data_IF_911284371433
#
_entry.id   IF_911284371433
#
_cell.length_a   1.000
_cell.length_b   1.000
_cell.length_c   1.000
_cell.angle_alpha   90.00
_cell.angle_beta   90.00
_cell.angle_gamma   90.00
#
_symmetry.space_group_name_H-M   'P 1'
#
loop_
_entity.id
_entity.type
_entity.pdbx_description
1 polymer ?
#
# COMPACT_ATOMS: atom_id res chain seq x y z
N UNK A 1 -13.09 -11.91 -19.27
CA UNK A 1 -11.68 -12.13 -17.96
C UNK A 1 -11.56 -11.65 -16.47
N UNK A 2 -12.00 -11.96 -15.47
CA UNK A 2 -12.01 -11.34 -14.19
C UNK A 2 -10.44 -10.36 -14.15
N UNK A 3 -10.67 -9.03 -13.29
CA UNK A 3 -9.65 -8.34 -12.69
C UNK A 3 -8.71 -8.91 -12.14
N UNK A 4 -8.37 -10.31 -11.32
CA UNK A 4 -7.43 -10.60 -11.26
C UNK A 4 -6.42 -11.51 -12.55
N UNK A 5 -7.50 -12.31 -13.17
CA UNK A 5 -7.09 -13.00 -14.34
C UNK A 5 -6.31 -12.18 -15.74
N UNK A 6 -7.00 -10.78 -15.47
CA UNK A 6 -6.30 -9.69 -16.23
C UNK A 6 -4.63 -9.02 -15.51
N UNK A 7 -4.78 -8.74 -14.65
CA UNK A 7 -3.49 -8.31 -13.85
C UNK A 7 -2.39 -8.96 -14.07
N UNK A 8 -2.99 -10.36 -13.60
CA UNK A 8 -1.74 -11.79 -14.23
C UNK A 8 -1.21 -12.05 -15.13
N UNK A 9 -2.13 -11.47 -16.11
CA UNK A 9 -1.70 -11.80 -17.48
C UNK A 9 -1.09 -10.63 -18.06
N UNK A 10 -1.08 -9.54 -17.89
CA UNK A 10 -0.40 -8.17 -17.63
C UNK A 10 0.81 -8.19 -17.29
N UNK A 11 0.95 -9.06 -15.57
CA UNK A 11 2.22 -9.01 -15.12
C UNK A 11 3.19 -9.80 -15.79
N UNK A 12 2.33 -11.53 -16.39
CA UNK A 12 3.61 -12.48 -17.18
C UNK A 12 4.12 -11.51 -18.31
N UNK A 13 3.05 -10.76 -18.70
CA UNK A 13 3.39 -10.47 -20.13
C UNK A 13 4.81 -9.22 -20.20
N UNK A 14 4.50 -8.35 -18.94
CA UNK A 14 5.88 -7.70 -18.46
C UNK A 14 6.90 -7.98 -18.41
N UNK A 15 7.04 -9.36 -17.95
CA UNK A 15 8.20 -10.37 -17.50
C UNK A 15 8.79 -10.91 -18.43
N UNK A 16 8.17 -11.30 -19.27
CA UNK A 16 8.43 -12.10 -20.73
C UNK A 16 9.16 -10.94 -21.98
N UNK A 17 8.63 -9.69 -21.52
CA UNK A 17 9.02 -8.54 -22.19
C UNK A 17 10.31 -8.00 -22.22
N UNK A 18 10.31 -7.95 -20.77
CA UNK A 18 11.86 -7.60 -19.71
C UNK A 18 12.56 -8.36 -19.89
N UNK A 19 12.48 -9.97 -20.29
CA UNK A 19 13.52 -11.04 -20.12
C UNK A 19 14.15 -11.10 -21.86
N UNK A 20 13.30 -10.50 -22.87
CA UNK A 20 13.49 -11.03 -24.11
C UNK A 20 14.36 -9.28 -24.00
N UNK A 21 14.15 -8.52 -23.73
CA UNK A 21 14.72 -7.23 -24.19
C UNK A 21 16.16 -6.64 -23.36
N UNK A 22 16.53 -7.76 -22.04
CA UNK A 22 17.51 -7.76 -21.30
C UNK A 22 18.12 -8.67 -22.09
N UNK A 23 18.14 -9.91 -23.29
CA UNK A 23 19.33 -9.93 -24.07
C UNK A 23 19.15 -9.76 -25.33
N UNK A 24 18.44 -8.66 -25.65
CA UNK A 24 18.69 -7.49 -26.89
C UNK A 24 17.59 -8.70 -28.03
N UNK A 25 17.03 -8.80 -27.67
CA UNK A 25 16.38 -9.98 -28.53
C UNK A 25 14.91 -9.44 -29.33
N UNK A 26 14.89 -9.50 -30.26
CA UNK A 26 13.89 -9.16 -31.06
C UNK A 26 12.58 -10.25 -31.27
N UNK A 27 11.50 -9.53 -31.48
CA UNK A 27 10.08 -10.64 -31.05
C UNK A 27 10.28 -11.60 -31.97
N UNK A 28 10.60 -11.43 -32.70
CA UNK A 28 10.94 -13.27 -34.00
C UNK A 28 11.89 -13.94 -33.53
N UNK A 29 13.35 -13.24 -32.85
CA UNK A 29 13.81 -13.67 -32.11
C UNK A 29 13.98 -14.51 -30.99
N UNK A 30 13.14 -14.51 -30.22
CA UNK A 30 11.94 -15.18 -28.85
C UNK A 30 10.93 -16.10 -29.30
N UNK A 31 10.32 -15.46 -30.46
CA UNK A 31 9.25 -16.72 -31.18
C UNK A 31 9.50 -18.15 -31.83
N UNK A 32 11.16 -17.76 -32.35
CA UNK A 32 12.21 -18.87 -32.95
C UNK A 32 12.29 -19.78 -32.07
N UNK A 33 13.23 -19.15 -30.43
CA UNK A 33 13.45 -19.68 -29.88
C UNK A 33 12.51 -20.29 -28.61
N UNK A 34 11.60 -20.05 -29.06
CA UNK A 34 10.48 -20.46 -28.04
C UNK A 34 9.42 -21.62 -28.55
N UNK A 35 9.77 -21.66 -30.21
CA UNK A 35 8.98 -22.46 -31.35
C UNK A 35 7.57 -22.58 -30.76
N UNK A 36 6.98 -20.96 -30.74
CA UNK A 36 5.64 -20.44 -31.00
C UNK A 36 5.74 -19.16 -32.15
N UNK A 37 4.07 -18.91 -32.74
CA UNK A 37 4.01 -17.77 -33.26
C UNK A 37 4.63 -16.65 -32.71
N UNK A 38 4.95 -15.37 -33.43
CA UNK A 38 5.45 -14.44 -33.13
C UNK A 38 3.98 -13.38 -33.12
N UNK A 39 3.14 -13.99 -33.41
CA UNK A 39 1.39 -13.43 -32.85
C UNK A 39 1.30 -13.79 -31.19
N UNK A 40 1.43 -14.60 -30.88
CA UNK A 40 1.74 -15.59 -29.52
C UNK A 40 2.47 -14.92 -28.56
N UNK A 41 3.71 -14.36 -29.23
CA UNK A 41 4.60 -13.55 -28.28
C UNK A 41 4.49 -12.36 -28.33
N UNK A 42 3.93 -11.77 -29.04
CA UNK A 42 3.04 -10.10 -29.08
C UNK A 42 1.93 -10.27 -28.22
N UNK A 43 1.15 -11.33 -28.35
CA UNK A 43 -0.32 -11.23 -27.24
C UNK A 43 0.20 -11.50 -26.13
N UNK A 44 0.80 -12.72 -25.51
CA UNK A 44 1.76 -12.64 -24.48
C UNK A 44 2.47 -11.52 -23.71
N UNK A 45 2.99 -10.65 -24.31
CA UNK A 45 3.76 -9.20 -23.91
C UNK A 45 2.72 -8.72 -23.87
N UNK A 46 1.64 -8.50 -24.60
CA UNK A 46 0.67 -7.29 -24.65
C UNK A 46 -0.32 -8.01 -23.05
N UNK A 47 -0.33 -8.66 -22.77
CA UNK A 47 -1.42 -9.42 -21.43
C UNK A 47 -2.64 -9.55 -22.09
N UNK A 48 -2.66 -9.67 -23.06
CA UNK A 48 -3.90 -9.74 -24.43
C UNK A 48 -4.32 -11.24 -24.28
N UNK A 49 -3.61 -11.79 -24.07
CA UNK A 49 -4.17 -13.48 -23.93
C UNK A 49 -4.00 -13.73 -22.61
N UNK A 50 -4.55 -15.07 -22.27
CA UNK A 50 -3.97 -15.81 -21.10
C UNK A 50 -3.24 -17.30 -21.66
N UNK A 51 -2.07 -16.93 -21.71
CA UNK A 51 -0.77 -18.24 -22.35
C UNK A 51 -1.36 -19.48 -21.59
N UNK A 52 -1.33 -20.68 -22.42
CA UNK A 52 -1.03 -21.65 -21.70
C UNK A 52 0.05 -22.20 -21.13
N UNK A 53 -0.22 -22.76 -19.86
CA UNK A 53 0.91 -24.02 -19.49
C UNK A 53 1.99 -23.88 -20.44
N UNK A 54 1.51 -25.03 -21.26
CA UNK A 54 2.53 -25.31 -22.46
C UNK A 54 3.46 -24.13 -23.31
N UNK A 55 2.33 -23.08 -23.43
CA UNK A 55 3.38 -21.74 -23.87
C UNK A 55 4.24 -21.22 -22.80
N UNK A 56 4.24 -20.94 -21.87
CA UNK A 56 4.64 -20.34 -20.61
C UNK A 56 5.85 -21.52 -20.16
N UNK A 57 6.07 -22.91 -20.28
CA UNK A 57 7.37 -23.57 -20.64
C UNK A 57 8.27 -23.15 -21.05
N UNK A 58 7.79 -23.15 -23.11
CA UNK A 58 8.47 -22.97 -24.02
C UNK A 58 9.44 -21.53 -23.58
N UNK A 59 8.34 -20.58 -23.23
CA UNK A 59 9.05 -19.00 -23.18
C UNK A 59 9.88 -19.32 -22.07
N UNK A 60 9.76 -20.16 -20.83
CA UNK A 60 10.67 -20.35 -19.99
C UNK A 60 11.76 -20.48 -20.28
N UNK A 61 11.86 -21.94 -20.87
CA UNK A 61 13.02 -22.65 -21.37
C UNK A 61 13.72 -21.54 -22.18
N UNK A 62 13.14 -21.20 -23.70
CA UNK A 62 13.87 -20.14 -24.26
C UNK A 62 14.40 -18.95 -23.59
N UNK A 63 14.27 -18.79 -22.82
CA UNK A 63 14.01 -17.40 -21.92
C UNK A 63 15.53 -17.84 -20.61
N UNK A 64 15.83 -18.64 -20.45
CA UNK A 64 16.35 -19.45 -19.52
C UNK A 64 16.02 -19.32 -18.24
N UNK A 65 14.51 -19.01 -17.92
CA UNK A 65 14.48 -18.67 -16.82
C UNK A 65 13.20 -19.83 -16.06
N UNK A 66 12.86 -19.54 -14.50
CA UNK A 66 12.18 -20.64 -14.19
C UNK A 66 11.03 -20.57 -14.65
N UNK A 67 9.82 -21.39 -14.85
CA UNK A 67 8.40 -21.17 -14.89
C UNK A 67 8.17 -20.45 -13.79
N UNK A 68 8.34 -20.47 -12.27
CA UNK A 68 7.68 -19.75 -11.28
C UNK A 68 8.25 -17.95 -11.85
N UNK A 69 9.87 -18.01 -12.17
CA UNK A 69 10.07 -16.90 -12.08
C UNK A 69 8.75 -15.55 -13.69
N UNK A 70 8.42 -16.61 -14.20
CA UNK A 70 7.88 -15.33 -15.20
C UNK A 70 6.56 -15.40 -14.58
N UNK A 71 5.89 -16.56 -13.93
CA UNK A 71 4.35 -16.37 -13.65
C UNK A 71 4.14 -15.12 -12.24
N UNK A 72 5.62 -15.22 -11.13
CA UNK A 72 5.61 -14.25 -10.31
C UNK A 72 5.53 -13.09 -10.89
N UNK A 73 4.73 -12.21 -9.88
CA UNK A 73 4.41 -10.57 -9.99
C UNK A 73 6.30 -10.17 -10.22
N UNK A 74 6.53 -9.11 -10.54
CA UNK A 74 7.60 -8.44 -10.75
C UNK A 74 7.97 -8.04 -8.96
N UNK A 75 9.04 -8.38 -8.76
CA UNK A 75 9.59 -8.30 -6.86
C UNK A 75 9.30 -6.66 -6.94
N UNK A 76 8.91 -5.86 -6.92
CA UNK A 76 8.77 -3.90 -6.33
C UNK A 76 10.57 -4.33 -5.81
N UNK A 77 11.15 -2.85 -6.81
CA UNK A 77 12.59 -2.89 -6.24
C UNK A 77 12.62 -3.07 -4.53
N UNK A 78 13.55 -3.40 -4.37
CA UNK A 78 13.37 -3.43 -2.54
C UNK A 78 13.93 -1.85 -2.28
N UNK A 79 13.82 -0.66 -3.29
CA UNK A 79 13.78 0.65 -2.65
C UNK A 79 13.10 1.15 -3.68
N UNK A 80 12.00 1.96 -3.42
CA UNK A 80 11.14 2.71 -4.02
C UNK A 80 11.75 4.55 -3.48
N UNK A 81 11.94 5.16 -4.46
CA UNK A 81 12.37 6.67 -4.44
C UNK A 81 11.03 7.35 -5.03
N UNK A 82 10.31 8.40 -4.15
CA UNK A 82 9.30 9.46 -4.44
C UNK A 82 11.02 10.50 -4.52
N UNK A 83 10.92 11.16 -5.87
CA UNK A 83 11.48 12.61 -5.63
C UNK A 83 10.45 13.92 -5.53
N UNK A 84 11.35 15.02 -4.71
CA UNK A 84 10.34 16.31 -4.31
C UNK A 84 9.52 16.54 -5.45
N UNK A 85 8.42 16.69 -5.51
CA UNK A 85 7.08 17.15 -6.20
C UNK A 85 6.98 15.88 -7.03
N UNK A 86 6.48 14.73 -6.80
CA UNK A 86 6.57 13.65 -8.27
C UNK A 86 5.51 12.75 -7.25
N UNK A 87 5.19 12.84 -5.79
CA UNK A 87 4.36 12.29 -5.43
C UNK A 87 2.89 12.62 -5.57
N UNK A 88 1.77 11.53 -5.63
CA UNK A 88 0.72 12.34 -6.24
C UNK A 88 -0.04 12.97 -4.63
N UNK A 89 -0.30 14.06 -5.47
CA UNK A 89 -1.87 14.89 -4.58
C UNK A 89 -2.44 14.26 -4.47
N UNK A 90 -3.41 13.85 -2.93
CA UNK A 90 -4.40 13.34 -3.08
C UNK A 90 -5.50 14.10 -2.36
N UNK A 91 -5.41 15.56 -1.82
CA UNK A 91 -6.32 16.25 -1.41
C UNK A 91 -5.51 17.33 -1.64
N UNK A 92 -6.51 18.38 -1.77
CA UNK A 92 -6.19 20.02 -2.15
C UNK A 92 -6.91 20.90 -1.20
N UNK A 93 -6.46 21.61 -0.07
CA UNK A 93 -7.39 22.71 0.47
C UNK A 93 -7.43 23.92 -0.28
N UNK A 94 -8.64 24.47 0.20
CA UNK A 94 -9.16 26.05 -0.52
C UNK A 94 -8.16 26.97 -0.24
N UNK A 95 -7.30 26.97 0.77
CA UNK A 95 -6.64 27.93 1.32
C UNK A 95 -5.15 27.12 0.51
N UNK A 96 -4.46 26.76 -0.12
CA UNK A 96 -3.34 26.40 -0.64
C UNK A 96 -2.71 25.15 0.25
N UNK A 97 -3.56 24.27 0.64
CA UNK A 97 -3.67 23.46 1.38
C UNK A 97 -2.97 21.92 0.19
N UNK A 98 -2.48 21.19 0.64
CA UNK A 98 -2.05 19.78 -0.33
C UNK A 98 -1.32 18.46 1.13
N UNK A 99 -2.36 17.28 0.10
CA UNK A 99 -1.57 16.18 0.95
C UNK A 99 -1.51 15.78 -0.61
N UNK A 100 0.00 15.06 0.57
CA UNK A 100 0.85 14.26 -0.69
C UNK A 100 0.87 12.87 -0.35
N UNK A 101 1.31 11.76 -1.03
CA UNK A 101 1.87 10.28 -0.14
C UNK A 101 3.09 10.31 -0.96
N UNK A 102 4.08 10.21 -0.02
CA UNK A 102 5.89 10.85 0.03
C UNK A 102 6.47 8.80 -0.18
N UNK A 103 5.74 8.12 0.15
CA UNK A 103 6.12 6.48 0.50
C UNK A 103 4.81 5.57 0.99
N UNK A 104 4.94 4.64 0.16
CA UNK A 104 4.05 3.40 0.60
C UNK A 104 4.60 2.08 0.65
N UNK A 105 4.08 0.91 1.50
CA UNK A 105 3.88 0.18 1.21
C UNK A 105 3.03 -0.56 0.47
N UNK A 106 3.59 -1.87 -0.54
CA UNK A 106 1.95 -2.65 -0.39
C UNK A 106 1.48 -3.90 0.35
N UNK A 107 0.71 -4.70 -0.24
CA UNK A 107 -0.07 -5.41 0.70
C UNK A 107 0.83 -6.73 0.56
N UNK A 108 1.06 -7.43 2.14
CA UNK A 108 -0.07 -7.02 2.89
C UNK A 108 0.06 -6.45 4.07
N UNK A 109 1.26 -5.65 4.49
CA UNK A 109 1.36 -4.86 5.46
C UNK A 109 1.40 -3.37 4.90
N UNK A 110 0.34 -2.62 5.12
CA UNK A 110 0.10 -0.73 4.29
C UNK A 110 0.47 -0.21 5.40
N UNK A 111 1.59 0.74 5.07
CA UNK A 111 2.58 1.62 5.91
C UNK A 111 2.64 2.65 4.99
N UNK A 112 1.94 3.96 5.08
CA UNK A 112 1.72 5.12 4.00
C UNK A 112 2.52 6.31 5.08
N UNK A 113 3.19 6.85 3.92
CA UNK A 113 3.81 8.38 4.82
C UNK A 113 3.38 9.56 3.60
N UNK A 114 2.94 10.26 4.06
CA UNK A 114 2.54 11.56 3.54
C UNK A 114 3.31 13.02 4.09
N UNK A 115 3.17 13.97 3.08
CA UNK A 115 3.63 14.89 3.30
C UNK A 115 2.37 16.24 3.66
N UNK A 116 1.58 16.74 4.32
CA UNK A 116 1.01 17.72 4.69
C UNK A 116 1.08 19.30 4.79
N UNK A 117 0.59 20.35 3.90
CA UNK A 117 0.39 21.23 4.19
C UNK A 117 -1.40 21.99 4.79
N UNK A 118 -1.13 22.94 5.19
CA UNK A 118 -2.47 23.28 5.37
C UNK A 118 -2.60 25.10 5.62
N UNK A 119 -2.80 25.79 4.66
CA UNK A 119 -2.93 26.67 4.62
C UNK A 119 -3.35 27.35 5.60
N UNK A 120 -4.01 28.59 6.02
CA UNK A 120 -4.38 28.95 6.78
C UNK A 120 -6.02 29.13 6.82
N UNK A 121 -6.55 28.46 7.74
CA UNK A 121 -8.24 28.37 7.35
C UNK A 121 -8.32 26.88 6.98
N UNK A 122 -7.68 26.12 6.43
CA UNK A 122 -7.87 25.04 5.79
C UNK A 122 -8.23 24.01 6.60
N UNK A 123 -8.73 23.19 6.95
CA UNK A 123 -9.64 22.02 7.50
C UNK A 123 -9.26 20.84 6.31
N UNK A 124 -8.61 19.23 6.86
CA UNK A 124 -9.31 18.12 6.20
C UNK A 124 -10.06 17.22 7.69
N UNK A 125 -11.04 16.85 7.25
CA UNK A 125 -11.98 15.57 7.67
C UNK A 125 -12.10 14.19 7.59
N UNK A 126 -11.19 13.34 7.93
CA UNK A 126 -11.21 11.96 7.48
C UNK A 126 -12.26 11.16 8.45
N UNK A 127 -13.06 10.43 7.84
CA UNK A 127 -13.64 9.06 8.75
C UNK A 127 -12.63 8.22 9.52
N UNK A 128 -13.50 7.70 9.99
CA UNK A 128 -13.05 6.43 10.39
C UNK A 128 -12.21 5.34 9.32
N UNK A 129 -11.04 5.03 9.36
CA UNK A 129 -10.09 4.32 8.56
C UNK A 129 -10.54 2.80 8.93
N UNK A 130 -10.26 1.37 8.70
CA UNK A 130 -10.37 0.35 8.77
C UNK A 130 -9.89 0.09 10.48
N UNK A 131 -10.59 -0.95 11.28
CA UNK A 131 -10.65 -1.23 12.85
C UNK A 131 -9.03 -1.13 13.08
N UNK A 132 -8.48 -0.88 13.96
CA UNK A 132 -6.54 -0.96 13.99
C UNK A 132 -5.89 -0.40 13.59
N UNK A 133 -6.46 0.54 12.58
CA UNK A 133 -5.55 1.76 11.83
C UNK A 133 -4.64 2.66 13.30
N UNK A 134 -3.94 2.56 12.59
CA UNK A 134 -2.52 3.98 13.55
C UNK A 134 -2.53 4.87 12.67
N UNK A 135 -1.96 5.77 13.54
CA UNK A 135 -2.20 7.12 12.99
C UNK A 135 -0.42 7.58 13.56
N UNK A 136 0.59 8.27 12.83
CA UNK A 136 2.08 9.32 13.71
C UNK A 136 1.96 10.35 12.85
N UNK A 137 1.78 11.21 13.58
CA UNK A 137 1.59 12.66 13.20
C UNK A 137 3.53 13.37 14.00
N UNK A 138 3.71 14.44 12.64
CA UNK A 138 4.82 15.30 13.29
C UNK A 138 4.79 16.78 12.96
N UNK A 139 4.67 17.57 13.67
CA UNK A 139 4.34 19.17 13.09
C UNK A 139 6.07 19.58 12.94
N UNK A 140 5.99 20.02 11.69
CA UNK A 140 7.60 20.83 11.20
C UNK A 140 7.57 22.30 11.41
N UNK A 141 6.29 22.89 10.73
CA UNK A 141 6.04 24.45 10.48
C UNK A 141 4.65 24.44 11.43
N UNK A 142 4.24 25.60 11.83
CA UNK A 142 2.77 26.48 12.09
C UNK A 142 2.25 25.55 13.12
N UNK A 143 1.09 26.23 13.05
CA UNK A 143 0.20 25.38 14.52
C UNK A 143 -0.93 24.44 14.00
N UNK A 144 -0.71 23.26 14.20
CA UNK A 144 -1.75 22.11 13.98
C UNK A 144 -3.36 22.13 14.67
N UNK A 145 -4.43 21.66 14.41
CA UNK A 145 -5.48 21.63 15.75
C UNK A 145 -5.77 20.41 15.49
N UNK A 146 -5.48 19.09 15.87
CA UNK A 146 -5.94 17.43 15.33
C UNK A 146 -6.93 17.30 16.82
N UNK A 147 -8.10 16.96 16.12
CA UNK A 147 -9.49 16.71 16.12
C UNK A 147 -9.64 15.02 16.38
N UNK A 148 -9.83 14.18 17.46
CA UNK A 148 -9.70 13.08 17.61
C UNK A 148 -10.92 12.71 17.91
N UNK A 149 -11.60 12.18 17.30
CA UNK A 149 -13.15 12.02 17.98
C UNK A 149 -13.93 13.04 18.53
N UNK A 150 -14.16 13.41 20.31
CA UNK A 150 -15.12 14.54 20.43
C UNK A 150 -13.67 15.03 21.19
N UNK A 151 -12.16 14.82 21.03
CA UNK A 151 -11.01 15.74 21.60
C UNK A 151 -10.10 16.63 21.07
N UNK A 152 -9.83 17.97 21.13
CA UNK A 152 -8.46 19.02 20.60
C UNK A 152 -7.93 18.84 20.78
N UNK A 153 -6.72 18.92 20.12
CA UNK A 153 -5.09 19.28 20.63
C UNK A 153 -4.48 20.10 19.64
N UNK A 154 -4.24 20.81 20.43
CA UNK A 154 -3.29 22.17 19.88
C UNK A 154 -1.88 21.43 19.62
N UNK A 155 -0.94 21.62 18.05
CA UNK A 155 0.46 20.94 18.47
C UNK A 155 1.06 21.93 17.63
N UNK A 156 2.19 22.35 18.26
CA UNK A 156 3.37 23.47 17.38
C UNK A 156 4.35 22.57 16.98
N UNK A 157 5.56 23.30 16.34
CA UNK A 157 6.43 22.64 15.76
C UNK A 157 7.31 22.03 16.58
N UNK A 158 7.44 20.39 16.23
CA UNK A 158 8.76 19.58 17.19
C UNK A 158 7.92 18.70 17.28
N UNK A 159 6.11 19.34 18.09
CA UNK A 159 5.08 18.05 18.54
C UNK A 159 4.89 17.18 18.06
N UNK A 160 4.49 15.91 18.57
CA UNK A 160 4.20 14.70 17.80
C UNK A 160 3.17 14.00 18.47
N UNK A 161 2.20 13.18 17.80
CA UNK A 161 1.05 12.64 18.68
C UNK A 161 0.95 10.87 18.20
N UNK A 162 0.47 10.13 18.33
CA UNK A 162 0.04 9.26 18.03
C UNK A 162 -1.48 8.68 18.50
N UNK A 163 -2.15 8.53 17.41
CA UNK A 163 -3.35 8.54 17.79
C UNK A 163 -4.38 7.24 16.76
N UNK A 164 -5.39 6.36 17.33
CA UNK A 164 -6.06 5.33 16.46
C UNK A 164 -6.50 6.25 15.27
N UNK A 165 -5.95 5.97 13.78
CA UNK A 165 -7.19 5.95 12.96
C UNK A 165 -8.06 5.51 12.54
N UNK A 166 -8.78 4.75 13.14
CA UNK A 166 -10.23 3.85 13.04
C UNK A 166 -11.17 4.50 14.00
N UNK A 167 -11.05 5.99 14.26
CA UNK A 167 -11.53 6.81 15.15
C UNK A 167 -11.87 8.30 14.06
N UNK A 168 -12.92 8.96 13.72
CA UNK A 168 -13.12 9.85 12.90
C UNK A 168 -12.40 11.08 13.35
N UNK A 169 -11.50 11.46 12.62
CA UNK A 169 -10.26 12.85 13.09
C UNK A 169 -10.26 13.66 12.02
N UNK A 170 -9.57 14.79 12.27
CA UNK A 170 -9.35 15.91 11.33
C UNK A 170 -7.83 16.92 11.45
N UNK A 171 -7.59 17.27 10.83
CA UNK A 171 -6.38 18.25 10.82
C UNK A 171 -6.92 19.84 10.27
N UNK A 172 -6.44 20.80 11.05
CA UNK A 172 -6.76 22.08 10.46
C UNK A 172 -6.08 23.07 11.01
N UNK A 173 -5.68 23.85 10.04
CA UNK A 173 -4.58 24.90 10.14
C UNK A 173 -5.74 25.92 11.21
N UNK A 174 -5.77 26.32 12.30
CA UNK A 174 -7.14 27.55 12.66
C UNK A 174 -6.67 29.03 12.16
N UNK A 175 -7.50 29.61 11.10
CA UNK A 175 -7.12 30.50 11.06
C UNK A 175 -6.98 31.94 11.92
N UNK A 176 -6.66 32.72 11.60
CA UNK A 176 -5.71 33.68 12.67
C UNK A 176 -7.31 34.26 13.12
N UNK A 177 -8.24 34.98 13.72
CA UNK A 177 -9.48 36.07 14.28
C UNK A 177 -9.78 36.90 13.13
N UNK A 178 -9.06 37.38 12.55
CA UNK A 178 -9.40 38.64 11.46
C UNK A 178 -8.68 38.35 10.62
N UNK A 179 -9.78 37.36 9.92
CA UNK A 179 -10.33 37.44 8.44
C UNK A 179 -9.68 37.84 7.32
N UNK A 180 -8.42 38.07 7.04
CA UNK A 180 -7.55 37.45 6.32
C UNK A 180 -6.81 36.21 6.11
N UNK A 181 -6.36 35.61 4.86
CA UNK A 181 -5.33 34.30 5.20
C UNK A 181 -3.93 34.83 4.95
N UNK A 182 -4.11 35.54 6.66
CA UNK A 182 -2.43 36.33 6.86
C UNK A 182 -2.07 35.35 7.58
N UNK A 183 -1.46 34.15 7.76
CA UNK A 183 -0.92 33.33 8.44
C UNK A 183 -0.18 32.18 8.24
N UNK A 184 0.80 31.18 8.66
CA UNK A 184 2.42 30.95 8.60
C UNK A 184 1.14 29.25 7.99
N UNK A 185 1.63 28.97 6.73
CA UNK A 185 1.14 27.46 6.47
C UNK A 185 1.78 26.82 7.46
N UNK A 186 0.74 25.61 8.01
CA UNK A 186 1.02 24.30 8.71
C UNK A 186 1.81 23.46 8.10
N UNK A 187 2.56 22.38 8.05
CA UNK A 187 3.47 21.50 7.38
C UNK A 187 3.43 20.42 8.48
N UNK A 188 3.36 19.34 8.16
CA UNK A 188 3.98 18.22 9.32
C UNK A 188 3.66 16.58 8.25
N UNK A 189 4.56 16.04 9.08
CA UNK A 189 4.67 14.45 8.24
C UNK A 189 3.01 13.83 9.05
N UNK A 190 2.89 12.37 8.26
CA UNK A 190 1.72 11.84 8.48
C UNK A 190 2.06 9.95 8.40
N UNK A 191 2.06 9.55 9.10
CA UNK A 191 2.35 7.90 8.77
C UNK A 191 1.11 6.99 9.15
N UNK A 192 0.21 6.19 8.48
CA UNK A 192 -0.56 5.57 8.54
C UNK A 192 -0.20 3.83 8.35
N UNK A 193 -0.38 3.84 9.34
CA UNK A 193 -0.84 1.97 9.25
C UNK A 193 -1.74 1.66 9.28
N UNK A 194 -2.11 0.82 8.68
CA UNK A 194 -3.31 -0.16 8.29
C UNK A 194 -2.89 -1.59 8.48
N UNK A 195 -3.38 -2.29 9.74
CA UNK A 195 -3.41 -3.61 9.83
C UNK A 195 -4.04 -4.41 9.08
N UNK A 196 -3.13 -5.59 8.10
CA UNK A 196 -3.62 -6.79 7.85
C UNK A 196 -4.82 -7.38 8.17
N UNK A 197 -6.07 -7.51 7.54
CA UNK A 197 -7.06 -8.41 7.94
C UNK A 197 -6.50 -9.95 7.86
N UNK A 198 -6.23 -10.10 9.66
CA UNK A 198 -5.95 -12.08 9.71
C UNK A 198 -7.24 -12.54 8.89
N UNK A 199 -6.87 -12.99 8.18
CA UNK A 199 -7.74 -14.40 7.59
C UNK A 199 -8.01 -15.15 9.32
N UNK A 200 -9.12 -14.80 9.67
CA UNK A 200 -10.09 -15.35 10.98
C UNK A 200 -9.64 -17.03 10.77
N UNK A 201 -8.55 -17.42 11.64
CA UNK A 201 -8.34 -19.29 11.22
C UNK A 201 -9.59 -19.19 12.07
N UNK A 202 -10.77 -20.17 11.33
CA UNK A 202 -11.86 -20.70 12.20
C UNK A 202 -11.38 -22.02 12.62
N UNK A 203 -10.02 -21.85 13.71
CA UNK A 203 -10.06 -23.30 14.05
C UNK A 203 -10.50 -23.73 15.59
N UNK A 204 -11.50 -22.91 16.22
CA UNK A 204 -11.74 -23.44 17.51
C UNK A 204 -11.68 -25.13 17.35
N UNK A 205 -10.12 -25.25 17.54
CA UNK A 205 -9.88 -26.61 18.31
C UNK A 205 -10.80 -26.78 19.80
N UNK A 206 -11.60 -27.85 19.57
CA UNK A 206 -12.59 -27.29 21.16
C UNK A 206 -11.65 -28.69 21.56
N UNK A 207 -10.82 -28.39 22.66
CA UNK A 207 -10.20 -29.08 23.55
C UNK A 207 -10.94 -29.54 25.06
N UNK A 208 -10.80 -30.96 24.83
CA UNK A 208 -11.63 -31.47 25.82
C UNK A 208 -10.92 -31.10 26.73
N UNK A 209 -12.24 -30.57 28.04
CA UNK A 209 -11.23 -30.09 29.85
C UNK A 209 -11.66 -31.88 30.33
N UNK A 210 -9.89 -31.96 30.47
CA UNK A 210 -9.69 -32.58 31.56
C UNK A 210 -10.10 -32.10 33.15
N UNK A 211 -10.99 -32.89 33.72
CA UNK A 211 -11.89 -32.85 34.73
C UNK A 211 -10.73 -33.22 35.37
N UNK A 212 -9.93 -32.65 36.81
CA UNK A 212 -9.18 -32.74 37.83
C UNK A 212 -10.00 -33.78 38.75
N UNK A 213 -8.91 -35.09 38.63
CA UNK A 213 -9.47 -36.72 39.23
C UNK A 213 -9.28 -35.70 40.98
N UNK A 214 -9.85 -35.86 41.76
CA UNK A 214 -9.60 -35.64 43.25
C UNK A 214 -8.74 -37.28 43.59
N UNK A 215 -8.10 -36.69 44.56
CA UNK A 215 -7.36 -37.91 45.52
C UNK A 215 -8.03 -38.21 46.15
N UNK A 216 -8.43 -39.75 46.15
CA UNK A 216 -9.33 -40.74 47.18
C UNK A 216 -8.21 -40.26 48.20
N UNK A 217 -8.89 -39.89 50.05
CA UNK A 217 -8.45 -39.73 50.62
C UNK A 217 -8.71 -41.05 51.62
N UNK A 218 -7.49 -42.11 51.69
CA UNK A 218 -7.64 -43.46 52.00
C UNK A 218 -7.56 -43.10 53.66
N UNK A 219 -8.68 -43.82 54.44
CA UNK A 219 -8.73 -44.42 55.60
C UNK A 219 -8.29 -45.50 56.05
N UNK A 220 -7.07 -45.42 56.73
CA UNK A 220 -6.89 -46.91 57.00
C UNK A 220 -5.70 -47.01 58.39
#
# INVERSE_FOLDING_TARGET
MDSATAALAGAIGARVKQERQSRGWTLDTLAVAADVSRRTVVNVERGSANPSVAILLRLSEALGVGLPDLVEPPQPSPVAVTRRGTGPVLWTGDCGGAAVMVAGTVRPDVLEMWDWTLGPGDRHTSEAHAPGTRELLHVHVGTLTLGVGAQAFTLGPGDAAAFPGDVAHSYSNPAAPDSRPSGQPTRFSLAVSEPTKALRETTSVDLPRVEPTSPEVGHG
#
